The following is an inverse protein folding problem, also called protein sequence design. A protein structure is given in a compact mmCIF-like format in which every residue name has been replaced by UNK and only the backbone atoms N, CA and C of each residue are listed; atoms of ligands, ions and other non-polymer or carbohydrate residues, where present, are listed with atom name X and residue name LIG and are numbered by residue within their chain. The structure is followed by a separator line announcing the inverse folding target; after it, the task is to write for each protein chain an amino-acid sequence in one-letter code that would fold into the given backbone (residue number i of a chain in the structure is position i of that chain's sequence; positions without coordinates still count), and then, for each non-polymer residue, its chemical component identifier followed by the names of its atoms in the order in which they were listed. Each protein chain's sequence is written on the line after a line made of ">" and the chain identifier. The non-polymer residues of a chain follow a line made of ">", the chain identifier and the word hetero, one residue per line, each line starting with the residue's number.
data_IF_011591761795
#
_entry.id   IF_011591761795
#
_cell.length_a   1.000
_cell.length_b   1.000
_cell.length_c   1.000
_cell.angle_alpha   90.00
_cell.angle_beta   90.00
_cell.angle_gamma   90.00
#
_symmetry.space_group_name_H-M   'P 1'
#
loop_
_entity.id
_entity.type
_entity.pdbx_description
1 polymer ?
#
# COMPACT_ATOMS: atom_id res chain seq x y z
N UNK A 1 68.82 -15.84 -16.54
CA UNK A 1 67.93 -15.60 -18.03
C UNK A 1 66.44 -16.20 -18.22
N UNK A 2 67.05 -17.09 -17.82
CA UNK A 2 64.98 -17.96 -18.00
C UNK A 2 63.71 -17.66 -17.27
N UNK A 3 64.09 -16.76 -16.18
CA UNK A 3 63.14 -16.51 -15.09
C UNK A 3 62.67 -14.65 -15.65
N UNK A 4 63.57 -14.07 -16.71
CA UNK A 4 63.03 -12.69 -16.61
C UNK A 4 61.78 -13.30 -17.91
N UNK A 5 61.90 -14.34 -19.15
CA UNK A 5 61.02 -14.68 -20.37
C UNK A 5 60.13 -14.95 -19.52
N UNK A 6 60.28 -15.78 -18.47
CA UNK A 6 58.53 -16.47 -18.08
C UNK A 6 57.43 -14.86 -17.10
N UNK A 7 58.19 -14.18 -16.65
CA UNK A 7 57.34 -13.05 -15.76
C UNK A 7 57.32 -11.95 -17.15
N UNK A 8 57.74 -12.02 -18.45
CA UNK A 8 57.36 -11.14 -19.40
C UNK A 8 56.00 -12.16 -20.12
N UNK A 9 56.20 -13.36 -20.23
CA UNK A 9 54.95 -13.55 -20.65
C UNK A 9 53.78 -13.77 -20.12
N UNK A 10 53.37 -13.61 -18.53
CA UNK A 10 52.81 -13.97 -17.87
C UNK A 10 51.75 -12.76 -17.44
N UNK A 11 52.54 -11.41 -17.76
CA UNK A 11 52.01 -10.26 -17.77
C UNK A 11 51.57 -9.54 -18.61
N UNK A 12 51.65 -9.99 -20.00
CA UNK A 12 51.21 -9.88 -21.22
C UNK A 12 50.24 -10.43 -21.02
N UNK A 13 49.59 -11.87 -20.76
CA UNK A 13 48.61 -12.74 -20.73
C UNK A 13 47.71 -12.09 -20.05
N UNK A 14 47.57 -11.71 -18.42
CA UNK A 14 46.65 -11.37 -17.85
C UNK A 14 46.40 -10.20 -18.40
N UNK A 15 47.29 -9.08 -19.07
CA UNK A 15 46.78 -7.59 -19.99
C UNK A 15 45.68 -7.75 -20.69
N UNK A 16 45.78 -8.95 -21.95
CA UNK A 16 45.19 -9.47 -22.53
C UNK A 16 43.56 -10.33 -22.42
N UNK A 17 43.39 -11.02 -21.41
CA UNK A 17 42.43 -10.99 -20.71
C UNK A 17 41.75 -10.21 -19.57
N UNK A 18 42.43 -8.83 -19.27
CA UNK A 18 41.79 -7.50 -18.62
C UNK A 18 41.24 -6.57 -19.83
N UNK A 19 41.93 -6.36 -20.82
CA UNK A 19 41.55 -5.66 -21.80
C UNK A 19 40.42 -6.34 -22.82
N UNK A 20 40.02 -7.86 -22.80
CA UNK A 20 38.51 -8.18 -23.03
C UNK A 20 37.90 -8.36 -22.27
N UNK A 21 37.84 -8.25 -20.46
CA UNK A 21 36.78 -7.86 -20.24
C UNK A 21 36.24 -6.74 -20.21
N UNK A 22 36.27 -5.86 -20.87
CA UNK A 22 35.95 -4.36 -21.57
C UNK A 22 35.82 -3.69 -22.68
N UNK A 23 35.93 -4.87 -23.90
CA UNK A 23 36.09 -4.87 -25.03
C UNK A 23 34.45 -4.60 -25.37
N UNK A 24 33.99 -4.25 -26.08
CA UNK A 24 32.10 -3.61 -26.28
C UNK A 24 31.60 -5.23 -27.20
N UNK A 25 30.82 -6.01 -26.89
CA UNK A 25 30.56 -6.95 -27.45
C UNK A 25 29.47 -6.76 -28.85
N UNK A 26 29.41 -7.81 -29.79
CA UNK A 26 28.70 -7.11 -30.91
C UNK A 26 27.59 -6.79 -30.32
N UNK A 27 26.65 -7.58 -29.85
CA UNK A 27 25.43 -7.70 -29.35
C UNK A 27 25.35 -5.71 -29.10
N UNK A 28 26.13 -5.23 -28.08
CA UNK A 28 26.10 -4.04 -27.90
C UNK A 28 26.26 -3.15 -29.06
N UNK A 29 27.48 -3.35 -29.89
CA UNK A 29 27.31 -2.28 -30.83
C UNK A 29 25.84 -2.07 -31.94
N UNK A 30 25.87 -3.64 -32.15
CA UNK A 30 24.16 -3.57 -32.99
C UNK A 30 23.13 -2.66 -32.01
N UNK A 31 22.95 -3.01 -30.79
CA UNK A 31 21.85 -1.84 -29.90
C UNK A 31 22.54 -0.24 -30.37
N UNK A 32 23.67 -0.41 -30.31
CA UNK A 32 23.91 1.06 -30.49
C UNK A 32 24.01 1.80 -31.94
N UNK A 33 23.92 0.91 -32.85
CA UNK A 33 23.77 1.01 -34.04
C UNK A 33 21.96 1.17 -34.52
N UNK A 34 21.41 1.16 -33.38
CA UNK A 34 19.87 1.23 -33.47
C UNK A 34 19.25 -0.19 -34.31
N UNK A 35 19.82 -1.44 -33.92
CA UNK A 35 19.49 -2.47 -34.91
C UNK A 35 19.03 -3.03 -33.06
N UNK A 36 18.32 -3.37 -32.61
CA UNK A 36 17.69 -3.97 -31.30
C UNK A 36 17.52 -5.48 -31.56
N UNK A 37 16.22 -6.09 -32.67
CA UNK A 37 16.08 -6.68 -33.02
C UNK A 37 17.47 -7.96 -33.33
N UNK A 38 18.46 -7.25 -34.18
CA UNK A 38 19.82 -7.89 -34.33
C UNK A 38 20.80 -8.33 -32.89
N UNK A 39 20.70 -7.14 -32.06
CA UNK A 39 21.14 -7.09 -31.04
C UNK A 39 20.56 -8.39 -29.86
N UNK A 40 19.17 -8.37 -29.54
CA UNK A 40 19.16 -9.33 -29.06
C UNK A 40 19.60 -10.96 -29.12
N UNK A 41 19.85 -11.80 -30.23
CA UNK A 41 20.33 -13.21 -29.91
C UNK A 41 21.30 -13.08 -29.54
N UNK A 42 22.33 -11.99 -29.71
CA UNK A 42 23.69 -11.50 -29.50
C UNK A 42 24.62 -11.77 -28.01
N UNK A 43 23.07 -10.64 -27.14
CA UNK A 43 23.26 -10.41 -25.71
C UNK A 43 22.89 -11.56 -25.10
N UNK A 44 21.76 -12.41 -25.46
CA UNK A 44 21.66 -13.51 -24.99
C UNK A 44 22.93 -14.35 -25.48
N UNK A 45 23.50 -14.61 -26.35
CA UNK A 45 24.31 -15.64 -26.27
C UNK A 45 25.60 -14.84 -25.71
N UNK A 46 26.36 -13.80 -25.58
CA UNK A 46 26.90 -13.33 -24.59
C UNK A 46 26.39 -13.19 -22.91
N UNK A 47 25.82 -13.24 -22.50
CA UNK A 47 24.98 -14.09 -21.10
C UNK A 47 25.16 -15.43 -20.69
N UNK A 48 24.72 -16.27 -21.66
CA UNK A 48 24.68 -17.53 -21.62
C UNK A 48 26.45 -18.08 -21.62
N UNK A 49 27.51 -17.45 -22.37
CA UNK A 49 28.61 -17.70 -22.46
C UNK A 49 29.60 -17.07 -21.63
N UNK A 50 28.93 -16.18 -20.50
CA UNK A 50 29.71 -15.73 -19.67
C UNK A 50 30.52 -14.59 -20.39
N UNK A 51 30.25 -13.88 -21.53
CA UNK A 51 31.03 -13.07 -21.89
C UNK A 51 30.31 -11.83 -21.88
N UNK A 52 30.04 -11.00 -20.31
CA UNK A 52 29.60 -9.93 -20.20
C UNK A 52 29.85 -8.72 -19.86
N UNK A 53 29.55 -7.40 -20.46
CA UNK A 53 30.21 -6.25 -19.77
C UNK A 53 29.16 -5.67 -18.64
N UNK A 54 29.36 -4.45 -17.87
CA UNK A 54 28.34 -3.67 -17.43
C UNK A 54 27.20 -3.30 -17.79
N UNK A 55 27.31 -3.58 -19.48
CA UNK A 55 26.13 -2.84 -20.20
C UNK A 55 25.15 -3.81 -20.83
N UNK A 56 25.92 -5.01 -20.83
CA UNK A 56 24.86 -5.94 -21.04
C UNK A 56 23.69 -6.30 -20.78
N UNK A 57 22.57 -6.29 -19.56
CA UNK A 57 21.70 -6.84 -19.28
C UNK A 57 21.25 -5.69 -19.67
N UNK A 58 21.66 -4.41 -19.90
CA UNK A 58 20.91 -3.08 -19.71
C UNK A 58 20.82 -2.65 -21.11
N UNK A 59 21.53 -3.32 -22.18
CA UNK A 59 21.21 -3.00 -23.66
C UNK A 59 20.19 -4.14 -24.35
N UNK A 60 20.18 -5.57 -23.47
CA UNK A 60 19.01 -6.24 -23.45
C UNK A 60 17.38 -6.25 -22.90
N UNK A 61 17.61 -5.54 -21.86
CA UNK A 61 16.75 -4.62 -21.44
C UNK A 61 15.82 -3.72 -22.37
N UNK A 62 16.89 -2.87 -22.73
CA UNK A 62 15.98 -1.85 -23.69
C UNK A 62 15.99 -2.67 -25.16
N UNK A 63 16.57 -3.92 -25.58
CA UNK A 63 16.74 -4.05 -27.19
C UNK A 63 15.02 -4.71 -26.55
N UNK A 64 14.95 -5.41 -26.19
CA UNK A 64 13.42 -5.93 -25.96
C UNK A 64 12.53 -4.67 -25.56
N UNK A 65 12.61 -3.80 -25.09
CA UNK A 65 11.51 -2.45 -24.63
C UNK A 65 11.39 -1.88 -26.55
N UNK A 66 12.60 -1.95 -26.87
CA UNK A 66 12.63 -0.71 -27.99
C UNK A 66 11.42 -1.68 -29.19
N UNK A 67 11.45 -3.03 -29.28
CA UNK A 67 10.45 -3.99 -29.73
C UNK A 67 9.08 -4.54 -29.30
N UNK A 68 8.68 -3.46 -28.20
CA UNK A 68 7.65 -3.48 -27.92
C UNK A 68 7.60 -4.92 -26.79
N UNK A 69 8.52 -5.74 -26.60
CA UNK A 69 8.39 -7.02 -25.28
C UNK A 69 8.71 -6.52 -23.88
N UNK A 70 7.66 -5.93 -23.25
CA UNK A 70 7.90 -5.02 -22.15
C UNK A 70 8.38 -6.51 -20.83
N UNK A 71 7.60 -7.61 -21.14
CA UNK A 71 7.56 -9.05 -19.98
C UNK A 71 9.30 -8.68 -19.94
N UNK A 72 10.01 -9.56 -21.59
CA UNK A 72 10.85 -9.83 -21.30
C UNK A 72 11.90 -8.67 -21.30
N UNK A 73 11.79 -7.74 -21.76
CA UNK A 73 12.59 -6.15 -21.02
C UNK A 73 12.77 -6.40 -19.41
N UNK A 74 11.36 -6.37 -18.43
CA UNK A 74 11.56 -6.05 -17.04
C UNK A 74 12.22 -7.43 -16.82
N UNK A 75 12.18 -8.59 -17.38
CA UNK A 75 13.30 -9.81 -16.71
C UNK A 75 14.31 -9.73 -17.21
N UNK A 76 15.23 -9.08 -18.16
CA UNK A 76 16.68 -8.65 -18.21
C UNK A 76 16.80 -7.27 -17.71
N UNK A 77 16.67 -6.66 -17.05
CA UNK A 77 16.39 -6.10 -16.47
C UNK A 77 16.89 -6.21 -14.81
N UNK A 78 16.25 -7.30 -14.25
CA UNK A 78 16.05 -7.85 -13.14
C UNK A 78 17.56 -9.28 -13.03
N UNK A 79 17.45 -9.63 -14.06
CA UNK A 79 18.79 -10.80 -14.35
C UNK A 79 19.75 -10.07 -13.94
N UNK A 80 19.44 -8.53 -14.55
CA UNK A 80 21.05 -7.69 -14.39
C UNK A 80 21.54 -7.04 -13.31
N UNK A 81 20.26 -6.88 -12.36
CA UNK A 81 20.46 -6.93 -10.83
C UNK A 81 21.25 -7.60 -10.09
N UNK A 82 21.15 -9.02 -10.29
CA UNK A 82 21.95 -9.95 -9.80
C UNK A 82 23.51 -10.65 -10.28
N UNK A 83 23.41 -9.91 -10.88
CA UNK A 83 24.61 -9.89 -12.12
C UNK A 83 25.89 -8.66 -11.15
N UNK A 84 26.63 -9.53 -10.75
CA UNK A 84 28.43 -8.27 -9.96
C UNK A 84 28.46 -7.48 -10.84
N UNK A 85 28.42 -7.28 -12.16
CA UNK A 85 29.23 -6.32 -12.85
C UNK A 85 28.66 -5.30 -13.62
N UNK A 86 27.22 -5.73 -14.09
CA UNK A 86 25.74 -4.50 -13.99
C UNK A 86 26.06 -3.51 -13.40
N UNK A 87 25.66 -1.98 -13.88
CA UNK A 87 25.56 -0.83 -13.44
C UNK A 87 23.98 -0.65 -12.88
N UNK A 88 23.94 -1.03 -11.77
CA UNK A 88 22.78 -1.08 -10.64
C UNK A 88 21.98 0.02 -10.97
N UNK A 89 22.61 1.45 -10.83
CA UNK A 89 21.84 2.77 -10.70
C UNK A 89 21.20 2.85 -12.39
N UNK A 90 21.78 2.08 -13.45
CA UNK A 90 21.35 2.49 -15.09
C UNK A 90 20.31 1.58 -14.92
N UNK A 91 20.55 -0.38 -14.49
CA UNK A 91 19.29 -1.00 -14.73
C UNK A 91 18.08 -0.50 -13.76
N UNK A 92 18.25 0.10 -12.49
CA UNK A 92 17.44 0.20 -12.06
C UNK A 92 16.34 1.49 -12.78
N UNK A 93 17.15 2.56 -12.65
CA UNK A 93 16.49 3.51 -13.34
C UNK A 93 15.60 3.26 -15.06
N UNK A 94 16.01 2.13 -16.06
CA UNK A 94 15.78 2.20 -16.95
C UNK A 94 14.53 0.83 -16.71
N UNK A 95 14.44 0.03 -15.85
CA UNK A 95 13.11 -0.67 -15.57
C UNK A 95 12.01 0.06 -14.72
N UNK A 96 12.64 1.23 -14.22
CA UNK A 96 11.87 2.26 -13.46
C UNK A 96 10.99 2.63 -15.08
N UNK A 97 11.31 3.19 -15.73
CA UNK A 97 11.17 3.88 -17.47
C UNK A 97 10.27 3.22 -17.84
N UNK A 98 10.47 1.60 -18.10
CA UNK A 98 9.85 1.08 -18.64
C UNK A 98 8.19 0.18 -17.46
N UNK A 99 8.98 0.19 -16.44
CA UNK A 99 7.41 -0.27 -15.79
C UNK A 99 6.34 0.91 -15.56
N UNK A 100 6.58 2.54 -15.94
CA UNK A 100 6.32 3.27 -15.74
C UNK A 100 5.19 3.39 -16.71
N UNK A 101 5.87 3.30 -17.98
CA UNK A 101 5.54 3.10 -19.37
C UNK A 101 4.44 2.18 -19.80
N UNK A 102 4.50 0.91 -18.66
CA UNK A 102 3.51 -0.13 -18.88
C UNK A 102 2.72 0.17 -17.90
N UNK A 103 2.44 1.15 -17.13
CA UNK A 103 1.98 1.43 -15.87
C UNK A 103 1.66 0.38 -14.61
N UNK A 104 2.89 -0.25 -14.82
CA UNK A 104 3.28 -0.24 -13.21
C UNK A 104 3.69 0.64 -12.13
N UNK A 105 2.84 1.50 -12.04
CA UNK A 105 3.64 2.59 -10.95
C UNK A 105 4.53 2.39 -9.65
N UNK A 106 3.57 1.40 -9.34
CA UNK A 106 4.30 0.89 -8.25
C UNK A 106 6.02 0.09 -8.24
N UNK A 107 5.78 -0.68 -9.09
CA UNK A 107 7.09 -1.09 -9.37
C UNK A 107 8.12 0.02 -10.19
N UNK A 108 7.91 0.78 -10.93
CA UNK A 108 8.68 2.29 -11.42
C UNK A 108 8.90 2.55 -10.00
N UNK A 109 8.05 3.38 -9.28
CA UNK A 109 8.14 3.91 -8.09
C UNK A 109 9.61 3.27 -7.13
N UNK A 110 9.37 1.52 -7.17
CA UNK A 110 10.51 0.92 -6.74
C UNK A 110 11.97 0.75 -7.11
N UNK A 111 11.55 0.53 -8.79
CA UNK A 111 13.48 0.91 -9.35
C UNK A 111 13.83 1.93 -9.27
N UNK A 112 13.40 3.11 -9.51
CA UNK A 112 13.48 4.69 -9.16
C UNK A 112 14.23 5.08 -7.60
N UNK A 113 13.57 4.13 -7.15
CA UNK A 113 14.17 4.20 -5.31
C UNK A 113 15.27 3.26 -5.52
N UNK A 114 15.05 2.48 -6.26
CA UNK A 114 16.88 1.94 -6.17
C UNK A 114 18.01 2.58 -7.03
N UNK A 115 17.45 3.04 -7.83
CA UNK A 115 18.32 3.66 -8.70
C UNK A 115 18.90 5.12 -7.92
N UNK A 116 18.02 5.62 -6.89
CA UNK A 116 18.35 6.61 -5.87
C UNK A 116 19.18 5.93 -4.61
N UNK A 117 19.29 5.18 -4.23
CA UNK A 117 19.52 4.66 -3.28
C UNK A 117 21.19 4.16 -4.07
N UNK A 118 21.50 3.34 -5.06
CA UNK A 118 22.89 3.74 -5.67
C UNK A 118 23.59 5.17 -6.28
N UNK A 119 22.88 6.23 -6.15
CA UNK A 119 23.24 7.53 -6.79
C UNK A 119 21.98 8.07 -6.22
N UNK A 120 22.39 9.17 -5.12
CA UNK A 120 21.18 10.18 -4.43
C UNK A 120 21.32 11.58 -5.19
N UNK A 121 22.32 11.40 -5.90
CA UNK A 121 22.32 12.64 -6.96
C UNK A 121 21.62 12.30 -8.33
N UNK A 122 20.92 11.64 -8.34
CA UNK A 122 20.49 11.23 -9.86
C UNK A 122 19.57 11.50 -9.93
N UNK A 123 18.90 13.02 -10.43
CA UNK A 123 18.06 13.55 -10.11
C UNK A 123 16.83 13.20 -10.51
N UNK A 124 17.04 12.65 -12.26
CA UNK A 124 16.08 12.19 -12.99
C UNK A 124 14.78 11.15 -12.43
N UNK A 125 15.87 10.11 -11.41
CA UNK A 125 15.27 9.55 -11.31
C UNK A 125 14.54 9.62 -9.54
N UNK A 126 15.00 10.77 -9.12
CA UNK A 126 13.81 11.81 -8.38
C UNK A 126 12.95 12.14 -8.94
N UNK A 127 12.64 12.90 -10.12
CA UNK A 127 11.86 13.22 -10.51
C UNK A 127 10.77 12.28 -11.15
N UNK A 128 11.32 11.14 -12.14
CA UNK A 128 10.72 10.04 -12.53
C UNK A 128 9.79 9.35 -11.72
N UNK A 129 10.38 9.16 -9.84
CA UNK A 129 10.00 8.66 -8.98
C UNK A 129 8.96 9.36 -8.58
N UNK A 130 9.09 10.61 -8.63
CA UNK A 130 7.71 11.75 -8.19
C UNK A 130 6.56 11.25 -9.43
N UNK A 131 6.84 11.31 -10.49
CA UNK A 131 5.69 11.24 -11.47
C UNK A 131 4.97 9.65 -11.15
N UNK A 132 5.86 8.90 -10.71
CA UNK A 132 5.33 6.97 -10.55
C UNK A 132 4.32 7.25 -9.18
N UNK A 133 4.72 8.47 -8.36
CA UNK A 133 3.96 8.03 -7.14
C UNK A 133 2.90 9.30 -7.66
N UNK A 134 2.85 10.61 -7.91
CA UNK A 134 2.01 10.91 -8.85
C UNK A 134 0.62 10.39 -9.66
N UNK A 135 1.09 9.22 -10.47
CA UNK A 135 0.07 8.62 -11.04
C UNK A 135 -0.48 6.95 -9.88
N UNK A 136 0.02 7.03 -9.22
CA UNK A 136 -0.45 5.84 -7.64
C UNK A 136 -1.23 7.06 -7.16
N UNK A 137 -1.42 7.78 -7.07
CA UNK A 137 -1.91 8.88 -5.94
C UNK A 137 -1.39 8.89 -4.68
N UNK A 138 -0.37 8.88 -4.67
CA UNK A 138 0.96 8.93 -3.42
C UNK A 138 1.26 10.66 -3.57
N UNK A 139 0.00 11.85 -3.31
CA UNK A 139 0.51 12.66 -3.31
C UNK A 139 1.39 13.49 -2.13
N UNK A 140 1.17 12.94 -1.01
CA UNK A 140 2.28 13.66 0.09
C UNK A 140 3.33 13.33 -0.66
N UNK A 141 3.64 12.22 -1.06
CA UNK A 141 4.97 11.41 -1.08
C UNK A 141 5.62 12.26 -3.04
N UNK A 142 4.84 12.40 -3.56
CA UNK A 142 4.78 13.16 -4.76
C UNK A 142 5.33 14.67 -4.66
N UNK A 143 4.60 14.90 -3.50
CA UNK A 143 4.82 16.44 -3.68
C UNK A 143 6.39 16.73 -2.53
N UNK A 144 6.82 15.91 -1.62
CA UNK A 144 8.05 15.89 -1.24
C UNK A 144 9.42 15.76 -2.40
N UNK A 145 9.08 14.44 -3.13
CA UNK A 145 10.02 14.32 -4.36
C UNK A 145 10.22 15.66 -5.51
N UNK A 146 9.07 16.10 -5.70
CA UNK A 146 8.85 17.33 -6.36
C UNK A 146 9.75 18.53 -5.77
N UNK A 147 9.33 18.97 -4.70
CA UNK A 147 9.73 19.92 -3.91
C UNK A 147 11.50 19.96 -3.84
N UNK A 148 12.10 18.98 -3.39
CA UNK A 148 13.56 18.50 -3.32
C UNK A 148 13.91 18.19 -5.11
N UNK A 149 13.40 17.97 -6.20
CA UNK A 149 13.94 18.23 -7.32
C UNK A 149 14.16 19.85 -7.61
N UNK A 150 13.01 21.02 -7.41
CA UNK A 150 13.19 21.92 -7.39
C UNK A 150 14.08 22.77 -6.91
N UNK A 151 14.38 22.07 -5.68
CA UNK A 151 15.19 23.29 -4.57
C UNK A 151 16.75 22.93 -5.09
N UNK A 152 17.23 21.55 -5.46
CA UNK A 152 17.97 21.56 -5.60
C UNK A 152 18.81 21.74 -7.88
N UNK A 153 17.82 21.23 -8.25
CA UNK A 153 17.33 21.98 -10.26
C UNK A 153 16.92 22.95 -9.73
N UNK A 154 16.73 24.48 -9.09
CA UNK A 154 16.28 25.49 -9.32
C UNK A 154 16.24 26.28 -10.91
N UNK A 155 17.33 25.96 -11.73
CA UNK A 155 17.62 26.44 -13.21
C UNK A 155 17.07 25.44 -14.15
N UNK A 156 16.26 24.00 -13.68
CA UNK A 156 15.74 23.13 -14.46
C UNK A 156 14.60 23.37 -15.37
N UNK A 157 14.64 23.73 -17.04
CA UNK A 157 13.69 24.20 -17.93
C UNK A 157 12.28 23.62 -17.88
N UNK A 158 12.02 22.15 -16.81
CA UNK A 158 10.59 21.93 -16.21
C UNK A 158 10.15 22.39 -15.14
N UNK A 159 11.09 23.46 -14.04
CA UNK A 159 10.92 23.77 -13.27
C UNK A 159 9.55 24.67 -13.13
N UNK A 160 8.98 25.36 -13.79
CA UNK A 160 7.55 25.97 -13.99
C UNK A 160 6.68 25.50 -13.75
N UNK A 161 6.78 24.27 -14.60
CA UNK A 161 5.50 22.88 -14.52
C UNK A 161 5.35 22.34 -13.33
N UNK A 162 6.60 22.25 -12.69
CA UNK A 162 6.41 21.03 -11.43
C UNK A 162 6.29 21.97 -10.45
N UNK A 163 6.67 23.48 -10.34
CA UNK A 163 5.47 24.54 -9.55
C UNK A 163 4.07 24.41 -9.88
N UNK A 164 3.90 23.85 -10.64
CA UNK A 164 2.29 23.94 -11.08
C UNK A 164 1.54 22.90 -10.43
N UNK A 165 2.54 21.64 -10.53
CA UNK A 165 1.96 20.45 -9.80
C UNK A 165 1.75 20.50 -8.56
N UNK A 166 2.97 20.96 -7.82
CA UNK A 166 3.08 21.15 -6.46
C UNK A 166 1.88 22.23 -5.87
N UNK A 167 1.39 22.73 -6.61
CA UNK A 167 0.86 24.08 -5.72
C UNK A 167 -0.74 22.95 -6.72
N UNK A 168 -1.09 22.21 -7.37
CA UNK A 168 -2.39 21.00 -7.27
C UNK A 168 -2.18 20.17 -6.12
N UNK A 169 -1.14 19.60 -6.12
CA UNK A 169 -1.29 18.63 -5.25
C UNK A 169 -1.28 18.87 -3.68
N UNK A 170 -0.75 20.01 -3.39
CA UNK A 170 -1.04 21.17 -1.91
C UNK A 170 -2.59 21.26 -1.78
N UNK A 171 -3.41 21.60 -3.30
CA UNK A 171 -4.75 21.73 -3.23
C UNK A 171 -5.50 20.60 -3.26
N UNK A 172 -4.98 19.42 -3.77
CA UNK A 172 -5.74 17.95 -3.86
C UNK A 172 -5.32 17.90 -2.37
N UNK A 173 -4.08 17.62 -1.52
CA UNK A 173 -4.26 17.03 -0.33
C UNK A 173 -5.00 17.89 1.06
N UNK A 174 -5.34 18.60 0.81
CA UNK A 174 -6.59 19.74 1.96
C UNK A 174 -7.66 19.13 1.53
N UNK A 175 -7.75 19.44 0.12
CA UNK A 175 -9.27 19.13 -0.32
C UNK A 175 -9.33 17.64 0.62
N UNK A 176 -9.12 16.42 0.28
CA UNK A 176 -8.87 15.20 0.65
C UNK A 176 -8.70 15.54 2.06
N UNK A 177 -7.75 16.38 3.03
CA UNK A 177 -7.76 16.41 4.60
C UNK A 177 -9.46 16.89 4.89
N UNK A 178 -9.24 17.94 4.52
CA UNK A 178 -11.31 18.46 4.30
C UNK A 178 -11.99 17.76 4.57
N UNK A 179 -12.31 16.70 3.65
CA UNK A 179 -13.33 15.67 3.18
C UNK A 179 -13.37 14.48 4.12
N UNK A 180 -12.06 14.37 4.72
CA UNK A 180 -12.05 13.04 5.39
C UNK A 180 -12.44 13.67 7.21
N UNK A 181 -11.75 14.88 7.22
CA UNK A 181 -12.66 15.49 8.61
C UNK A 181 -13.97 15.33 8.64
N UNK A 182 -14.45 15.82 7.13
CA UNK A 182 -15.89 15.78 7.40
C UNK A 182 -16.99 14.87 7.37
N UNK A 183 -16.35 13.77 7.18
CA UNK A 183 -16.91 12.12 6.66
C UNK A 183 -16.39 11.79 8.13
N UNK A 184 -15.64 12.00 9.16
CA UNK A 184 -15.47 11.52 10.88
C UNK A 184 -16.44 12.41 11.32
N UNK A 185 -16.69 13.81 11.55
CA UNK A 185 -17.15 14.48 12.19
C UNK A 185 -18.97 14.40 11.71
N UNK A 186 -19.69 13.57 10.65
CA UNK A 186 -20.48 13.29 10.34
C UNK A 186 -20.73 11.67 10.79
N UNK A 187 -20.07 10.74 10.44
CA UNK A 187 -19.88 9.71 11.14
C UNK A 187 -20.40 9.28 13.07
N UNK A 188 -19.77 10.11 13.32
CA UNK A 188 -19.61 10.76 15.11
C UNK A 188 -20.89 11.26 15.42
N UNK A 189 -21.20 12.25 14.76
CA UNK A 189 -23.08 12.63 14.81
C UNK A 189 -23.90 11.78 14.57
N UNK A 190 -23.58 10.32 13.38
CA UNK A 190 -24.68 9.26 13.52
C UNK A 190 -24.80 8.73 14.35
N UNK A 191 -23.92 8.51 15.48
CA UNK A 191 -23.17 7.29 16.31
C UNK A 191 -23.89 8.30 17.52
N UNK A 192 -23.95 9.04 17.66
CA UNK A 192 -24.35 10.22 19.03
C UNK A 192 -26.09 10.31 18.44
N UNK A 193 -26.48 10.41 17.22
CA UNK A 193 -27.99 10.27 17.41
C UNK A 193 -28.24 8.90 17.33
N UNK A 194 -27.75 7.40 17.26
CA UNK A 194 -28.09 6.27 17.37
C UNK A 194 -28.09 5.87 18.82
N UNK A 195 -27.28 6.41 19.66
CA UNK A 195 -26.64 6.24 21.15
C UNK A 195 -28.18 7.15 21.83
N UNK A 196 -29.06 8.41 21.44
CA UNK A 196 -29.82 8.95 21.91
C UNK A 196 -31.09 8.01 21.87
N UNK A 197 -31.60 7.64 20.57
CA UNK A 197 -32.02 6.78 20.22
C UNK A 197 -32.20 5.76 21.15
N UNK A 198 -31.39 4.68 21.27
CA UNK A 198 -31.28 3.53 22.46
C UNK A 198 -31.41 3.67 23.87
N UNK A 199 -31.05 4.73 23.73
CA UNK A 199 -30.91 5.47 25.44
C UNK A 199 -33.22 5.39 25.53
N UNK A 200 -33.18 6.50 24.17
CA UNK A 200 -34.87 6.55 24.89
C UNK A 200 -35.51 5.20 24.51
N UNK A 201 -35.10 4.34 23.77
CA UNK A 201 -36.41 3.38 23.87
C UNK A 201 -35.77 2.43 25.11
N UNK A 202 -34.72 2.64 25.65
CA UNK A 202 -34.27 1.69 26.73
C UNK A 202 -35.23 2.07 28.28
N UNK A 203 -35.36 3.51 27.93
CA UNK A 203 -36.26 4.46 29.07
C UNK A 203 -37.75 4.14 28.58
N UNK A 204 -38.13 3.79 27.67
CA UNK A 204 -39.86 3.30 27.14
C UNK A 204 -39.68 2.19 27.70
N UNK A 205 -38.81 1.22 26.92
CA UNK A 205 -39.04 0.03 28.11
C UNK A 205 -39.30 0.13 29.56
N UNK A 206 -37.92 0.52 30.48
CA UNK A 206 -38.14 0.41 31.15
C UNK A 206 -39.43 1.19 32.41
N UNK A 207 -39.71 1.78 31.44
CA UNK A 207 -41.01 2.65 31.93
C UNK A 207 -42.49 1.43 31.65
N UNK A 208 -42.50 1.01 30.29
CA UNK A 208 -43.55 -0.06 30.56
C UNK A 208 -43.46 -1.10 31.81
N UNK A 209 -42.15 -1.89 31.75
CA UNK A 209 -41.90 -2.61 32.73
C UNK A 209 -42.17 -2.31 34.16
N UNK A 210 -42.17 -1.03 34.89
CA UNK A 210 -42.69 -0.65 35.95
C UNK A 210 -43.66 -0.39 35.63
N UNK A 211 -44.59 0.20 35.06
CA UNK A 211 -46.08 0.01 35.01
C UNK A 211 -46.88 -1.32 35.19
N UNK A 212 -46.00 -2.59 34.18
CA UNK A 212 -46.80 -3.54 34.45
C UNK A 212 -46.44 -4.39 35.32
N UNK A 213 -45.21 -4.20 36.51
CA UNK A 213 -45.13 -4.70 37.98
C UNK A 213 -45.70 -3.82 39.02
N UNK A 214 -45.87 -3.23 38.97
CA UNK A 214 -47.18 -2.15 39.38
C UNK A 214 -48.10 -2.75 39.09
N UNK A 215 -49.09 -2.91 38.28
CA UNK A 215 -50.11 -3.52 37.85
C UNK A 215 -50.31 -5.07 38.66
N UNK A 216 -49.24 -5.85 38.21
CA UNK A 216 -49.24 -7.17 38.86
C UNK A 216 -49.24 -7.42 40.17
N UNK A 217 -48.07 -6.57 40.81
CA UNK A 217 -48.59 -6.40 42.21
C UNK A 217 -49.79 -5.90 43.09
N UNK A 218 -50.17 -4.93 42.68
CA UNK A 218 -51.93 -4.58 42.71
C UNK A 218 -53.00 -5.54 42.65
N UNK A 219 -52.58 -6.31 41.56
CA UNK A 219 -53.33 -7.61 41.36
C UNK A 219 -53.62 -8.85 42.45
N UNK A 220 -51.65 -8.64 42.84
CA UNK A 220 -51.95 -10.04 43.98
C UNK A 220 -52.46 -8.93 45.30
N UNK A 221 -51.80 -8.11 45.81
CA UNK A 221 -52.38 -8.12 46.65
C UNK A 221 -54.54 -7.72 46.99
N UNK A 222 -55.01 -6.96 45.40
CA UNK A 222 -56.57 -7.79 45.99
C UNK A 222 -57.01 -9.46 45.77
N UNK A 223 -55.69 -9.84 45.22
CA UNK A 223 -56.15 -11.95 45.29
C UNK A 223 -56.04 -11.90 46.91
N UNK A 224 -54.89 -11.42 47.23
CA UNK A 224 -54.56 -12.20 48.52
C UNK A 224 -55.67 -11.43 49.71
N UNK A 225 -56.65 -10.25 49.79
CA UNK A 225 -57.42 -9.59 50.25
C UNK A 225 -58.34 -10.41 50.17
N UNK A 226 -58.83 -10.75 48.86
CA UNK A 226 -59.85 -11.89 48.88
C UNK A 226 -60.22 -13.35 49.04
N UNK A 227 -58.56 -13.89 49.27
CA UNK A 227 -58.82 -14.96 50.32
C UNK A 227 -58.63 -14.85 51.63
N UNK A 228 -58.10 -13.35 52.04
CA UNK A 228 -57.86 -13.18 53.49
C UNK A 228 -59.46 -13.12 53.98
N UNK A 229 -60.86 -12.25 53.25
CA UNK A 229 -62.17 -12.19 53.19
C UNK A 229 -62.82 -13.76 53.10
N UNK A 230 -62.23 -14.48 52.25
CA UNK A 230 -63.02 -15.72 52.61
C UNK A 230 -62.33 -16.64 53.23
N UNK A 231 -61.34 -16.85 53.88
CA UNK A 231 -61.03 -17.34 54.79
C UNK A 231 -61.80 -16.93 56.20
N UNK A 232 -61.73 -15.51 56.32
CA UNK A 232 -62.80 -14.72 57.47
C UNK A 232 -63.99 -15.24 57.78
N UNK A 233 -64.58 -15.75 56.59
CA UNK A 233 -66.04 -16.03 56.09
C UNK A 233 -66.66 -17.26 56.45
N UNK A 234 -65.72 -18.27 56.66
CA UNK A 234 -65.21 -19.85 56.56
C UNK A 234 -65.39 -19.83 58.01
N UNK A 235 -64.44 -19.50 59.12
CA UNK A 235 -64.03 -19.70 60.00
C UNK A 235 -65.22 -18.73 60.96
N UNK A 236 -66.14 -17.63 60.29
CA UNK A 236 -67.16 -17.64 61.25
C UNK A 236 -68.61 -18.38 60.83
N UNK A 237 -68.72 -19.45 59.51
CA UNK A 237 -69.25 -19.95 59.43
C UNK A 237 -69.12 -21.48 60.24
N UNK A 238 -68.14 -21.80 60.23
CA UNK A 238 -67.60 -22.88 61.63
C UNK A 238 -67.85 -22.80 63.12
N UNK A 239 -67.78 -21.39 63.68
CA UNK A 239 -67.90 -21.22 65.02
C UNK A 239 -69.77 -20.83 64.76
N UNK A 240 -70.42 -20.28 63.69
CA UNK A 240 -71.63 -20.69 63.93
C UNK A 240 -72.36 -22.21 64.18
N UNK A 241 -71.47 -23.16 63.24
CA UNK A 241 -72.29 -24.39 63.44
C UNK A 241 -71.40 -25.15 64.83
N UNK A 242 -70.33 -24.71 65.01
CA UNK A 242 -70.19 -25.44 66.87
C UNK A 242 -71.36 -24.85 67.62
N UNK A 243 -71.71 -23.44 67.84
CA UNK A 243 -72.34 -23.11 68.63
C UNK A 243 -74.07 -23.58 68.44
N UNK A 244 -74.49 -23.87 67.25
CA UNK A 244 -75.56 -24.80 66.78
C UNK A 244 -76.07 -25.83 67.40
N UNK A 245 -74.72 -26.44 67.38
CA UNK A 245 -74.85 -28.26 68.17
C UNK A 245 -74.39 -28.51 69.54
N UNK A 246 -74.39 -27.22 70.37
CA UNK A 246 -74.44 -27.14 71.98
C UNK A 246 -75.58 -27.08 72.31
N UNK A 247 -76.65 -26.74 71.42
CA UNK A 247 -78.18 -26.38 72.46
C UNK A 247 -79.16 -27.58 72.23
N UNK A 248 -78.18 -28.93 71.63
CA UNK A 248 -79.62 -30.06 71.41
C UNK A 248 -78.45 -31.00 72.31
N UNK A 249 -78.25 -31.46 73.76
CA UNK A 249 -78.24 -32.33 74.77
C UNK A 249 -78.59 -31.89 75.76
#
# INVERSE_FOLDING_TARGET
>A
NCMKKIRFSFTFFVLIIASSLFAETEGEKLFKNNDPSGAIPLLEKDIATGSISADTYNFLGLSYYQIGNLPKSLEAFEKGMNSPLSNKKVLSFNQGNVAYSSGDYKKAETSFSLALAASPTFYEALLNRANARLMSQKYPEALEDYKKYITVLPDDPQEPEIRRLIAYLEGEIQRIQEEAIRFAEEQKRLEEENARMQAELARQQAEREAAEAELRAAEAERRRKLLEDVANSLQQTDTVNMTAGAEDV
#
